data_IF_680842310047
#
_entry.id   IF_680842310047
#
_cell.length_a   1.000
_cell.length_b   1.000
_cell.length_c   1.000
_cell.angle_alpha   90.00
_cell.angle_beta   90.00
_cell.angle_gamma   90.00
#
_symmetry.space_group_name_H-M   'P 1'
#
loop_
_entity.id
_entity.type
_entity.pdbx_description
1 polymer ?
#
# COMPACT_ATOMS: atom_id res chain seq x y z
N UNK A 1 -20.11 7.14 -10.29
CA UNK A 1 -19.88 6.51 -9.07
C UNK A 1 -18.28 5.54 -9.23
N UNK A 2 -17.97 6.05 -7.55
CA UNK A 2 -16.44 5.14 -7.62
C UNK A 2 -15.78 5.81 -6.36
N UNK A 3 -14.57 5.48 -5.98
CA UNK A 3 -13.65 5.66 -4.94
C UNK A 3 -12.86 7.21 -5.40
N UNK A 4 -12.54 8.10 -4.74
CA UNK A 4 -11.80 9.24 -4.92
C UNK A 4 -10.90 8.97 -3.93
N UNK A 5 -9.58 8.72 -4.29
CA UNK A 5 -8.48 9.64 -3.16
C UNK A 5 -8.26 11.17 -3.27
N UNK A 6 -8.61 11.67 -2.04
CA UNK A 6 -8.38 13.26 -1.83
C UNK A 6 -6.66 13.47 -0.75
N UNK A 7 -5.94 14.22 -1.29
CA UNK A 7 -5.08 14.52 -0.35
C UNK A 7 -5.53 15.85 -0.63
N UNK A 8 -4.49 16.18 0.91
CA UNK A 8 -5.03 17.68 1.63
C UNK A 8 -3.81 18.07 2.57
N UNK A 9 -2.86 19.02 2.88
CA UNK A 9 -2.75 19.16 3.78
C UNK A 9 -3.44 20.10 4.64
N UNK A 10 -2.74 19.48 6.09
CA UNK A 10 -3.44 19.93 7.03
C UNK A 10 -2.37 20.72 8.39
N UNK A 11 -2.74 21.52 8.89
CA UNK A 11 -2.11 22.02 10.14
C UNK A 11 -3.09 22.97 11.06
N UNK A 12 -3.00 22.32 12.24
CA UNK A 12 -4.33 22.70 13.17
C UNK A 12 -5.38 22.87 12.49
N UNK A 13 -6.09 23.58 12.77
CA UNK A 13 -7.62 23.94 11.73
C UNK A 13 -7.86 24.38 10.24
N UNK A 14 -6.41 24.32 9.88
CA UNK A 14 -6.35 24.85 8.29
C UNK A 14 -6.11 23.59 7.38
N UNK A 15 -6.56 23.97 6.31
CA UNK A 15 -6.71 23.01 5.53
C UNK A 15 -6.74 23.07 3.95
N UNK A 16 -5.85 22.66 3.15
CA UNK A 16 -5.41 22.82 1.92
C UNK A 16 -5.18 22.00 0.98
N UNK A 17 -6.78 22.04 -0.02
CA UNK A 17 -6.60 21.06 -0.97
C UNK A 17 -4.84 20.64 -1.88
N UNK A 18 -4.79 19.43 -2.11
CA UNK A 18 -3.43 19.12 -2.75
C UNK A 18 -4.13 18.37 -4.17
N UNK A 19 -4.77 17.18 -4.22
CA UNK A 19 -4.77 16.80 -5.25
C UNK A 19 -6.58 15.80 -5.22
N UNK A 20 -7.26 15.70 -6.14
CA UNK A 20 -8.00 14.33 -6.20
C UNK A 20 -7.78 13.61 -7.38
N UNK A 21 -8.01 12.10 -6.95
CA UNK A 21 -7.68 11.08 -7.70
C UNK A 21 -9.04 9.95 -7.98
N UNK A 22 -9.81 10.36 -8.93
CA UNK A 22 -10.64 9.39 -9.37
C UNK A 22 -10.49 8.03 -9.82
N UNK A 23 -10.10 7.43 -8.46
CA UNK A 23 -9.58 5.91 -8.50
C UNK A 23 -8.85 5.35 -7.48
N UNK A 24 -8.39 4.70 -7.21
CA UNK A 24 -7.83 3.70 -6.06
C UNK A 24 -6.58 4.34 -6.19
N UNK A 25 -6.13 4.58 -5.15
CA UNK A 25 -4.55 5.39 -4.63
C UNK A 25 -3.80 4.67 -3.88
N UNK A 26 -2.43 5.06 -4.13
CA UNK A 26 -1.34 4.24 -3.63
C UNK A 26 -1.28 4.50 -2.42
N UNK A 27 -1.82 5.60 -1.13
CA UNK A 27 -1.82 6.31 -0.07
C UNK A 27 -3.04 5.08 0.86
N UNK A 28 -4.19 4.93 -0.24
CA UNK A 28 -4.97 3.56 0.06
C UNK A 28 -4.75 2.45 0.00
N UNK A 29 -3.53 2.18 -0.25
CA UNK A 29 -2.62 0.35 0.13
C UNK A 29 -2.78 -0.18 1.35
N UNK A 30 -2.92 0.84 2.33
CA UNK A 30 -3.26 0.23 3.64
C UNK A 30 -4.61 -0.51 3.84
N UNK A 31 -5.64 -0.13 3.46
CA UNK A 31 -7.00 -0.70 3.00
C UNK A 31 -6.92 -2.36 3.15
N UNK A 32 -5.94 -2.75 2.44
CA UNK A 32 -5.83 -4.43 1.84
C UNK A 32 -5.37 -5.08 3.03
N UNK A 33 -5.03 -4.36 4.13
CA UNK A 33 -5.04 -5.14 5.79
C UNK A 33 -5.61 -4.68 6.55
N UNK A 34 -6.09 -3.40 6.60
CA UNK A 34 -6.33 -2.30 7.65
C UNK A 34 -8.18 -2.53 7.53
N UNK A 35 -8.39 -3.01 6.43
CA UNK A 35 -10.53 -3.19 6.39
C UNK A 35 -10.55 -4.78 5.87
N UNK A 36 -11.92 -4.31 6.22
CA UNK A 36 -12.61 -5.91 5.67
C UNK A 36 -12.72 -5.53 3.84
N UNK A 37 -12.56 -4.40 3.79
CA UNK A 37 -13.14 -3.81 2.34
C UNK A 37 -11.90 -3.34 2.11
N UNK A 38 -11.31 -3.63 0.90
CA UNK A 38 -10.03 -2.64 0.77
C UNK A 38 -10.42 -1.73 -0.46
N UNK A 39 -9.59 -0.67 -0.92
CA UNK A 39 -10.19 0.44 -1.31
C UNK A 39 -10.16 -0.51 -2.98
N UNK A 40 -9.63 -1.06 -3.24
CA UNK A 40 -10.07 -2.00 -4.47
C UNK A 40 -11.71 -2.24 -4.81
N UNK A 41 -11.98 -3.35 -3.60
CA UNK A 41 -13.17 -3.97 -3.37
C UNK A 41 -14.23 -2.81 -3.26
N UNK A 42 -13.86 -1.25 -2.52
CA UNK A 42 -15.34 -0.81 -2.36
C UNK A 42 -14.99 0.23 -3.70
N UNK A 43 -13.99 0.31 -4.87
CA UNK A 43 -14.15 0.52 -6.05
C UNK A 43 -14.74 -0.09 -6.68
N UNK A 44 -14.77 -1.54 -7.15
CA UNK A 44 -15.58 -2.32 -8.05
C UNK A 44 -17.06 -2.23 -7.27
N UNK A 45 -17.10 -2.24 -5.97
CA UNK A 45 -18.51 -2.40 -5.75
C UNK A 45 -19.77 -0.94 -6.09
N UNK A 46 -18.74 -0.23 -5.99
CA UNK A 46 -19.16 1.37 -6.07
C UNK A 46 -19.39 1.67 -7.76
N UNK A 47 -18.74 1.33 -8.50
CA UNK A 47 -18.58 1.17 -10.23
C UNK A 47 -20.01 0.05 -10.72
N UNK A 48 -20.04 -1.23 -9.48
CA UNK A 48 -21.19 -2.16 -10.05
C UNK A 48 -22.51 -2.10 -9.07
N UNK A 49 -22.29 -0.60 -8.84
CA UNK A 49 -23.91 -0.55 -7.75
C UNK A 49 -24.04 -1.68 -6.79
N UNK A 50 -23.05 -2.05 -6.64
CA UNK A 50 -23.15 -3.35 -5.09
C UNK A 50 -23.08 -2.48 -4.28
N UNK A 51 -23.94 -3.31 -2.82
CA UNK A 51 -23.95 -2.69 -1.86
C UNK A 51 -22.75 -2.66 -0.82
N UNK A 52 -22.51 -1.27 0.14
CA UNK A 52 -21.38 -1.10 1.13
C UNK A 52 -22.16 -1.12 2.37
N UNK A 53 -22.18 -2.11 2.90
CA UNK A 53 -23.07 -2.35 4.46
C UNK A 53 -22.25 -2.00 5.60
N UNK A 54 -20.80 -2.28 5.35
CA UNK A 54 -20.56 -1.91 6.88
C UNK A 54 -18.74 -1.72 5.99
N UNK A 55 -17.95 -0.70 6.27
CA UNK A 55 -15.99 -0.79 6.47
C UNK A 55 -16.29 -1.07 7.97
N UNK A 56 -15.17 -2.14 8.30
CA UNK A 56 -14.53 -1.98 9.79
C UNK A 56 -12.96 -2.47 9.50
N UNK A 57 -12.34 -1.62 10.67
CA UNK A 57 -11.20 -1.12 10.72
C UNK A 57 -10.81 -2.73 11.36
N UNK A 58 -9.47 -3.02 10.98
CA UNK A 58 -8.91 -4.12 12.22
C UNK A 58 -7.65 -4.01 13.09
N UNK A 59 -7.64 -2.50 13.03
CA UNK A 59 -6.56 -2.39 13.85
C UNK A 59 -5.52 -1.37 13.42
N UNK A 60 -4.30 -1.44 14.00
CA UNK A 60 -3.52 -0.45 13.62
C UNK A 60 -2.63 -1.11 12.15
N UNK A 61 -2.10 -0.10 11.21
CA UNK A 61 -1.94 -1.31 10.06
C UNK A 61 -0.89 0.04 9.60
N UNK A 62 0.36 -0.44 8.68
CA UNK A 62 0.72 0.89 7.80
C UNK A 62 1.37 -0.17 6.79
N UNK A 63 1.58 0.19 6.04
CA UNK A 63 2.06 0.48 4.45
C UNK A 63 3.44 0.90 4.40
N UNK A 64 4.34 -0.05 4.09
CA UNK A 64 5.70 0.79 2.88
C UNK A 64 6.19 0.36 1.85
N UNK A 65 6.39 1.07 1.16
CA UNK A 65 6.66 0.99 -0.58
C UNK A 65 7.67 0.29 -0.48
N UNK A 66 8.19 -0.22 -1.54
CA UNK A 66 9.00 -0.94 -2.19
C UNK A 66 9.62 0.07 -3.25
N UNK A 67 10.84 0.61 -3.23
CA UNK A 67 10.96 1.60 -3.99
C UNK A 67 12.46 1.47 -4.33
N UNK A 68 12.70 1.55 -5.89
CA UNK A 68 13.95 0.94 -6.16
C UNK A 68 14.06 2.31 -7.69
N UNK A 69 15.68 1.91 -7.69
CA UNK A 69 16.17 3.39 -8.55
C UNK A 69 17.08 2.24 -9.70
N UNK A 70 17.16 2.22 -10.92
CA UNK A 70 17.49 1.61 -11.69
C UNK A 70 17.10 2.08 -13.39
N UNK A 71 17.63 0.66 -14.25
CA UNK A 71 17.05 0.46 -15.18
C UNK A 71 17.27 -0.75 -16.12
N UNK A 72 16.30 -1.49 -16.01
CA UNK A 72 16.33 -3.07 -16.10
C UNK A 72 14.68 -3.09 -16.77
N UNK A 73 14.38 -4.78 -17.87
CA UNK A 73 13.39 -5.09 -18.02
C UNK A 73 13.05 -6.12 -16.92
N UNK A 74 14.41 -6.84 -17.09
CA UNK A 74 14.38 -8.12 -16.26
C UNK A 74 15.12 -7.70 -14.80
N UNK A 75 13.94 -7.94 -13.61
CA UNK A 75 13.57 -7.55 -12.46
C UNK A 75 13.74 -8.70 -11.53
N UNK A 76 14.34 -9.07 -10.61
CA UNK A 76 14.54 -10.22 -9.55
C UNK A 76 14.03 -9.92 -8.47
N UNK A 77 13.14 -10.83 -7.55
CA UNK A 77 13.64 -10.20 -6.57
C UNK A 77 13.68 -11.87 -5.83
N UNK A 78 14.52 -11.16 -4.81
CA UNK A 78 15.33 -11.84 -3.88
C UNK A 78 14.99 -12.01 -1.86
N UNK A 79 15.26 -12.77 -1.42
CA UNK A 79 14.72 -13.22 0.05
C UNK A 79 13.38 -12.94 0.40
N UNK A 80 12.55 -13.34 -0.51
CA UNK A 80 11.53 -13.10 0.00
C UNK A 80 10.42 -14.02 0.93
N UNK A 81 11.01 -15.17 1.22
CA UNK A 81 11.10 -16.32 2.62
C UNK A 81 11.48 -15.61 3.95
N UNK A 82 12.33 -15.21 3.92
CA UNK A 82 12.58 -14.03 5.16
C UNK A 82 12.06 -13.10 5.15
N UNK A 83 11.45 -12.54 3.98
CA UNK A 83 11.05 -10.84 4.41
C UNK A 83 9.48 -11.24 4.75
N UNK A 84 8.96 -12.67 4.36
CA UNK A 84 7.86 -12.99 5.00
C UNK A 84 7.48 -13.98 5.84
N UNK A 85 8.18 -13.89 6.72
CA UNK A 85 8.47 -14.70 7.43
C UNK A 85 8.14 -14.12 9.16
N UNK A 86 7.86 -12.53 9.03
CA UNK A 86 7.57 -11.87 10.17
C UNK A 86 5.63 -12.32 9.91
N UNK A 87 4.55 -12.76 11.52
CA UNK A 87 3.61 -12.76 11.40
C UNK A 87 3.24 -11.56 11.05
N UNK A 88 2.08 -11.13 10.58
CA UNK A 88 1.05 -10.01 10.29
C UNK A 88 1.65 -8.98 9.45
N UNK A 89 2.13 -9.68 8.47
CA UNK A 89 2.85 -8.80 7.41
C UNK A 89 2.31 -9.44 6.31
N UNK A 90 2.11 -8.76 4.77
CA UNK A 90 1.82 -9.17 3.79
C UNK A 90 2.88 -8.28 2.39
N UNK A 91 2.99 -8.95 1.49
CA UNK A 91 3.58 -8.00 0.42
C UNK A 91 3.07 -8.49 -0.96
N UNK A 92 2.77 -6.93 -1.82
CA UNK A 92 1.93 -7.25 -2.96
C UNK A 92 3.06 -6.24 -3.86
N UNK A 93 3.57 -7.22 -5.12
CA UNK A 93 4.39 -7.01 -6.13
C UNK A 93 3.89 -6.40 -6.81
N UNK A 94 4.27 -5.54 -7.88
CA UNK A 94 3.08 -4.46 -8.51
C UNK A 94 3.77 -5.32 -10.05
N UNK A 95 3.91 -6.07 -10.92
CA UNK A 95 4.25 -6.44 -11.85
C UNK A 95 4.93 -5.38 -12.85
N UNK A 96 5.63 -4.57 -12.97
CA UNK A 96 5.72 -3.71 -13.83
C UNK A 96 6.63 -4.20 -14.64
N UNK A 97 6.89 -3.71 -16.22
CA UNK A 97 7.21 -4.29 -17.06
C UNK A 97 8.74 -4.01 -17.60
N UNK A 98 8.83 -2.90 -16.51
CA UNK A 98 10.84 -2.22 -16.53
C UNK A 98 10.68 -1.45 -15.13
N UNK A 99 11.75 -1.05 -14.52
CA UNK A 99 12.36 0.09 -14.16
C UNK A 99 12.94 1.52 -14.96
N UNK A 100 12.81 2.46 -14.90
CA UNK A 100 13.32 3.52 -15.77
C UNK A 100 13.42 4.62 -14.49
N UNK A 101 14.49 5.25 -14.02
CA UNK A 101 14.64 5.62 -12.77
C UNK A 101 14.13 4.92 -11.43
N UNK A 102 13.25 5.96 -11.17
CA UNK A 102 13.38 5.60 -9.54
C UNK A 102 11.68 4.91 -9.73
N UNK A 103 11.38 3.90 -9.53
CA UNK A 103 10.04 3.08 -9.23
C UNK A 103 9.52 2.64 -8.40
N UNK A 104 8.06 2.74 -8.02
CA UNK A 104 7.24 1.72 -6.94
C UNK A 104 7.15 0.28 -7.69
N UNK A 105 7.85 -1.10 -6.57
CA UNK A 105 7.85 -2.07 -7.88
C UNK A 105 7.13 -3.22 -6.35
N UNK A 106 6.56 -2.38 -5.30
CA UNK A 106 5.83 -3.29 -4.41
C UNK A 106 5.41 -2.71 -3.35
N UNK A 107 4.33 -3.08 -2.27
CA UNK A 107 4.06 -2.25 -0.76
C UNK A 107 4.25 -3.73 -0.23
N UNK A 108 5.34 -3.65 1.12
CA UNK A 108 4.68 -4.57 2.52
C UNK A 108 3.34 -3.87 3.27
N UNK A 109 2.70 -4.55 3.74
CA UNK A 109 1.85 -4.58 4.79
C UNK A 109 1.66 -5.04 6.02
N UNK A 110 1.93 -4.11 7.06
CA UNK A 110 2.19 -4.64 8.37
C UNK A 110 1.08 -4.54 9.35
N UNK A 111 0.13 -5.15 10.39
CA UNK A 111 -0.47 -4.82 11.59
C UNK A 111 0.80 -4.71 12.85
N UNK A 112 0.12 -3.97 13.46
CA UNK A 112 1.26 -3.92 15.06
C UNK A 112 0.01 -3.45 16.20
N UNK A 113 0.03 -3.86 17.50
CA UNK A 113 -0.10 -3.64 18.80
C UNK A 113 -0.47 -1.59 18.61
N UNK A 114 -0.12 -1.09 17.66
CA UNK A 114 0.03 0.53 17.33
C UNK A 114 0.66 0.68 16.20
N UNK A 115 0.57 2.05 16.10
CA UNK A 115 0.88 2.34 14.78
C UNK A 115 2.49 2.28 14.42
N UNK A 116 3.60 2.18 15.73
CA UNK A 116 4.63 2.58 15.44
C UNK A 116 5.38 1.31 15.36
N UNK A 117 4.77 0.16 16.21
CA UNK A 117 5.15 -1.08 15.46
C UNK A 117 4.72 -1.65 14.25
N UNK A 118 3.47 -1.42 14.02
CA UNK A 118 2.92 -1.54 12.68
C UNK A 118 3.55 -0.81 11.30
N UNK A 119 4.34 0.15 11.47
CA UNK A 119 5.17 0.52 11.00
C UNK A 119 6.80 0.63 10.50
N UNK A 120 7.03 -0.40 11.65
CA UNK A 120 8.64 -0.97 11.95
C UNK A 120 8.36 -2.06 11.49
N UNK A 121 7.13 -2.74 11.90
CA UNK A 121 7.20 -4.49 10.77
C UNK A 121 7.28 -4.08 9.43
N UNK A 122 6.19 -3.08 8.95
CA UNK A 122 6.26 -2.99 7.15
C UNK A 122 7.33 -2.46 6.81
N UNK A 123 7.89 -1.62 7.34
CA UNK A 123 10.10 -1.35 7.18
C UNK A 123 10.61 -2.64 6.86
N UNK A 124 11.00 -3.18 8.46
CA UNK A 124 11.35 -4.51 7.93
C UNK A 124 11.32 -5.42 7.12
N UNK A 125 10.12 -5.64 6.47
CA UNK A 125 9.62 -6.54 5.27
C UNK A 125 10.32 -5.93 4.07
N UNK A 126 10.58 -4.75 3.85
CA UNK A 126 10.71 -3.97 2.60
C UNK A 126 12.58 -3.91 3.03
N UNK A 127 13.33 -3.58 4.16
CA UNK A 127 14.56 -4.08 3.88
C UNK A 127 15.29 -5.31 3.54
N UNK A 128 14.48 -6.25 4.29
CA UNK A 128 14.82 -7.83 3.97
C UNK A 128 14.93 -8.30 2.75
N UNK A 129 14.15 -7.63 1.16
CA UNK A 129 13.58 -7.63 -0.02
C UNK A 129 15.14 -7.29 -1.02
N UNK A 130 15.70 -7.88 -1.44
CA UNK A 130 16.45 -7.82 -2.55
C UNK A 130 16.24 -7.77 -3.98
N UNK A 131 16.21 -6.61 -4.80
CA UNK A 131 15.74 -6.36 -5.59
C UNK A 131 17.33 -6.37 -6.59
N UNK A 132 17.43 -6.74 -7.80
CA UNK A 132 18.46 -7.18 -8.94
C UNK A 132 17.78 -6.60 -9.78
N UNK A 133 18.12 -5.00 -10.57
CA UNK A 133 17.64 -4.14 -11.49
C UNK A 133 18.84 -4.19 -12.79
#
# INVERSE_FOLDING_TARGET
HGLFGVELFVKGDQVWFSEVSPRPHDTGLVTLMSQNLSEFALHARAILGLPIPAIRQQGPTASCVLLVEGHSREMTYGNLAEALAQPDTDLKLFGKPEVAGQRRLGVALAKGSDIDTARAAARSVIAKIQVKV
#
